data_IF_837785709536
#
_entry.id   IF_837785709536
#
_cell.length_a   1.000
_cell.length_b   1.000
_cell.length_c   1.000
_cell.angle_alpha   90.00
_cell.angle_beta   90.00
_cell.angle_gamma   90.00
#
_symmetry.space_group_name_H-M   'P 1'
#
loop_
_entity.id
_entity.type
_entity.pdbx_description
1 polymer ?
#
# COMPACT_ATOMS: atom_id res chain seq x y z
N UNK A 1 30.73 -4.18 3.39
CA UNK A 1 30.00 -3.45 3.78
C UNK A 1 28.51 -2.69 3.02
N UNK A 2 27.28 -3.15 2.93
CA UNK A 2 26.72 -2.40 2.19
C UNK A 2 26.29 -0.77 2.54
N UNK A 3 26.79 -0.13 1.33
CA UNK A 3 26.47 1.02 1.48
C UNK A 3 24.89 1.74 1.32
N UNK A 4 24.31 2.14 2.95
CA UNK A 4 22.94 2.22 2.55
C UNK A 4 22.99 3.42 1.24
N UNK A 5 22.35 3.31 0.55
CA UNK A 5 22.11 4.26 -0.51
C UNK A 5 21.17 5.21 0.34
N UNK A 6 21.19 7.13 0.78
CA UNK A 6 20.44 7.56 1.69
C UNK A 6 19.23 7.89 0.57
N UNK A 7 18.13 7.02 1.00
CA UNK A 7 17.18 7.30 -0.01
C UNK A 7 16.52 8.15 0.43
N UNK A 8 16.25 9.27 -0.74
CA UNK A 8 15.14 10.41 -0.30
C UNK A 8 14.07 9.97 -0.42
N UNK A 9 13.67 10.42 0.47
CA UNK A 9 11.63 9.92 0.92
C UNK A 9 11.21 11.47 0.54
N UNK A 10 10.52 11.07 -0.55
CA UNK A 10 9.52 12.36 -0.69
C UNK A 10 8.91 12.89 -0.01
N UNK A 11 8.54 14.56 0.27
CA UNK A 11 7.27 15.00 1.12
C UNK A 11 6.16 14.44 1.57
N UNK A 12 5.84 13.39 0.30
CA UNK A 12 4.29 12.56 0.20
C UNK A 12 4.53 11.52 0.94
N UNK A 13 5.51 10.23 0.65
CA UNK A 13 6.05 9.66 1.21
C UNK A 13 6.14 9.57 2.61
N UNK A 14 6.90 10.60 3.45
CA UNK A 14 6.48 11.22 4.52
C UNK A 14 4.93 11.37 5.21
N UNK A 15 4.01 12.25 4.42
CA UNK A 15 3.31 12.35 4.87
C UNK A 15 2.10 10.69 4.91
N UNK A 16 2.37 9.76 4.11
CA UNK A 16 1.83 8.95 4.62
C UNK A 16 2.63 7.69 5.61
N UNK A 17 3.79 8.24 5.96
CA UNK A 17 4.63 7.36 6.87
C UNK A 17 3.59 8.26 8.19
N UNK A 18 3.54 9.31 8.03
CA UNK A 18 2.66 10.08 9.31
C UNK A 18 1.64 9.71 9.44
N UNK A 19 0.85 9.91 8.28
CA UNK A 19 -0.39 9.23 8.98
C UNK A 19 -0.40 7.60 9.20
N UNK A 20 0.42 6.84 8.87
CA UNK A 20 0.16 5.50 8.84
C UNK A 20 0.57 5.49 10.61
N UNK A 21 1.87 6.24 11.36
CA UNK A 21 2.07 6.11 12.73
C UNK A 21 0.89 6.92 13.44
N UNK A 22 0.34 8.25 12.92
CA UNK A 22 -0.74 8.32 13.68
C UNK A 22 -2.05 7.28 13.96
N UNK A 23 -2.22 6.60 12.93
CA UNK A 23 -3.64 6.59 12.36
C UNK A 23 -3.88 4.82 12.14
N UNK A 24 -2.80 3.86 12.06
CA UNK A 24 -2.31 2.81 11.46
C UNK A 24 -3.58 1.89 12.37
N UNK A 25 -4.17 0.22 11.53
CA UNK A 25 -3.82 0.72 10.01
C UNK A 25 -4.83 1.12 9.21
N UNK A 26 -4.21 1.45 7.92
CA UNK A 26 -5.20 2.97 7.12
C UNK A 26 -5.07 1.78 5.65
N UNK A 27 -6.34 1.52 4.92
CA UNK A 27 -6.56 1.45 3.38
C UNK A 27 -6.17 2.31 2.45
N UNK A 28 -5.38 1.78 1.32
CA UNK A 28 -4.76 2.66 0.28
C UNK A 28 -5.51 4.04 -0.37
N UNK A 29 -7.00 3.52 -0.22
CA UNK A 29 -7.84 4.50 -0.49
C UNK A 29 -8.18 5.47 0.40
N UNK A 30 -7.91 5.43 1.89
CA UNK A 30 -8.05 6.12 2.79
C UNK A 30 -6.88 7.16 3.13
N UNK A 31 -5.80 6.63 2.81
CA UNK A 31 -4.05 7.31 2.78
C UNK A 31 -4.28 8.05 1.67
N UNK A 32 -4.81 7.07 0.51
CA UNK A 32 -5.50 8.25 -0.46
C UNK A 32 -5.71 10.07 -1.02
N UNK A 33 -7.21 9.71 0.13
CA UNK A 33 -8.07 10.65 0.58
C UNK A 33 -7.17 11.85 1.26
N UNK A 34 -6.30 11.28 2.51
CA UNK A 34 -5.80 12.28 3.42
C UNK A 34 -5.08 12.93 2.85
N UNK A 35 -3.97 12.82 1.88
CA UNK A 35 -2.71 12.88 1.34
C UNK A 35 -3.24 13.53 0.31
N UNK A 36 -4.60 13.82 -0.43
CA UNK A 36 -4.48 14.47 -1.44
C UNK A 36 -4.61 13.83 -3.27
N UNK A 37 -4.42 12.78 -2.84
CA UNK A 37 -3.61 11.82 -4.42
C UNK A 37 -5.14 11.03 -4.83
N UNK A 38 -4.81 10.42 -5.89
CA UNK A 38 -5.44 9.21 -6.39
C UNK A 38 -5.04 8.13 -5.96
N UNK A 39 -5.62 6.72 -5.75
CA UNK A 39 -4.95 5.14 -5.48
C UNK A 39 -4.13 4.94 -6.45
N UNK A 40 -4.61 4.97 -7.25
CA UNK A 40 -3.48 4.81 -8.72
C UNK A 40 -2.24 5.46 -8.45
N UNK A 41 -1.97 7.24 -8.38
CA UNK A 41 -0.45 7.50 -7.57
C UNK A 41 -0.04 7.17 -6.35
N UNK A 42 -0.51 6.62 -5.75
CA UNK A 42 -0.38 5.83 -3.70
C UNK A 42 0.23 4.68 -4.19
N UNK A 43 -0.69 3.36 -5.33
CA UNK A 43 -0.14 2.24 -5.12
C UNK A 43 1.38 2.23 -5.32
N UNK A 44 1.99 2.70 -6.25
CA UNK A 44 3.58 2.93 -6.59
C UNK A 44 4.28 3.01 -5.63
N UNK A 45 4.13 3.88 -4.46
CA UNK A 45 4.62 4.40 -3.36
C UNK A 45 4.45 3.17 -2.51
N UNK A 46 3.28 3.07 -2.12
CA UNK A 46 3.07 2.13 -0.83
C UNK A 46 4.02 0.78 -1.36
N UNK A 47 4.25 0.05 -2.78
CA UNK A 47 4.72 -0.84 -2.65
C UNK A 47 6.47 -0.48 -2.66
N UNK A 48 6.92 1.08 -3.29
CA UNK A 48 8.27 0.38 -2.72
C UNK A 48 8.41 1.06 -1.16
N UNK A 49 7.65 1.69 -0.13
CA UNK A 49 7.67 1.73 1.15
C UNK A 49 7.56 -0.02 1.87
N UNK A 50 7.22 -0.60 0.92
CA UNK A 50 6.85 -2.09 1.21
C UNK A 50 8.07 -2.69 0.81
N UNK A 51 8.19 -2.50 -0.28
CA UNK A 51 9.70 -3.52 -0.68
C UNK A 51 11.12 -3.19 0.01
N UNK A 52 10.77 -1.55 0.73
CA UNK A 52 11.51 -1.44 1.46
C UNK A 52 12.16 -1.77 2.85
N UNK A 53 10.54 -2.22 3.29
CA UNK A 53 10.17 -2.86 4.72
C UNK A 53 10.06 -1.77 5.63
N UNK A 54 9.66 -0.75 5.41
CA UNK A 54 8.81 0.23 5.95
C UNK A 54 7.37 0.23 6.64
N UNK A 55 7.01 -0.12 5.94
CA UNK A 55 5.75 -0.40 6.23
C UNK A 55 4.94 -1.84 5.52
N UNK A 56 3.97 -2.56 6.28
CA UNK A 56 3.58 -4.21 6.01
C UNK A 56 2.26 -4.13 5.65
N UNK A 57 1.47 -5.39 5.21
CA UNK A 57 0.00 -5.29 5.08
C UNK A 57 -0.30 -5.82 6.42
N UNK A 58 -0.78 -5.16 7.34
CA UNK A 58 -1.68 -5.25 8.19
C UNK A 58 -2.71 -6.12 8.17
N UNK A 59 -3.67 -5.58 7.58
CA UNK A 59 -4.62 -7.00 7.04
C UNK A 59 -5.56 -6.95 5.61
N UNK A 60 -6.00 -8.23 4.86
CA UNK A 60 -6.39 -8.18 4.05
C UNK A 60 -7.72 -8.54 4.35
N UNK A 61 -8.61 -7.84 3.70
CA UNK A 61 -10.05 -7.94 3.56
C UNK A 61 -10.29 -8.95 3.18
N UNK A 62 -11.75 -9.21 2.99
CA UNK A 62 -12.24 -10.89 2.13
C UNK A 62 -12.20 -10.61 0.66
N UNK A 63 -11.51 -11.71 0.14
CA UNK A 63 -11.56 -11.70 -1.19
C UNK A 63 -12.80 -12.22 -1.96
N UNK A 64 -12.50 -11.12 -3.40
CA UNK A 64 -14.36 -10.68 -4.24
C UNK A 64 -13.53 -11.74 -5.46
N UNK A 65 -14.15 -12.27 -5.66
CA UNK A 65 -14.18 -13.25 -6.57
C UNK A 65 -15.39 -13.00 -7.76
N UNK A 66 -14.67 -12.24 -9.12
CA UNK A 66 -15.28 -11.56 -10.70
C UNK A 66 -15.15 -12.40 -11.82
N UNK A 67 -15.82 -12.71 -12.26
CA UNK A 67 -16.00 -13.02 -13.92
C UNK A 67 -15.30 -11.63 -14.64
N UNK A 68 -14.09 -11.51 -15.83
CA UNK A 68 -13.93 -10.76 -16.41
C UNK A 68 -13.64 -11.80 -17.78
N UNK A 69 -14.11 -10.87 -19.04
CA UNK A 69 -14.08 -11.54 -20.43
C UNK A 69 -12.80 -10.54 -20.88
N UNK A 70 -11.37 -11.32 -21.24
CA UNK A 70 -10.32 -10.66 -21.83
C UNK A 70 -9.87 -11.29 -23.38
N UNK A 71 -10.38 -10.73 -24.44
CA UNK A 71 -10.05 -11.28 -25.76
C UNK A 71 -10.58 -12.69 -26.09
N UNK A 72 -12.25 -12.43 -25.71
CA UNK A 72 -13.27 -13.19 -25.85
C UNK A 72 -13.17 -14.61 -24.87
N UNK A 73 -11.92 -14.58 -23.67
CA UNK A 73 -11.81 -15.53 -22.71
C UNK A 73 -12.52 -15.04 -21.25
N UNK A 74 -13.34 -15.73 -21.04
CA UNK A 74 -13.61 -15.63 -19.74
C UNK A 74 -13.01 -16.25 -18.20
N UNK A 75 -12.28 -15.43 -17.77
CA UNK A 75 -11.76 -15.53 -16.80
C UNK A 75 -11.65 -15.31 -15.35
N UNK A 76 -11.46 -15.91 -14.32
CA UNK A 76 -12.28 -15.92 -12.87
C UNK A 76 -10.97 -15.16 -12.15
N UNK A 77 -11.51 -13.76 -12.01
CA UNK A 77 -10.19 -12.98 -10.77
C UNK A 77 -10.90 -13.35 -9.52
N UNK A 78 -9.50 -13.44 -8.62
CA UNK A 78 -9.63 -13.50 -7.15
C UNK A 78 -8.71 -12.23 -6.66
N UNK A 79 -9.36 -11.43 -5.93
CA UNK A 79 -8.70 -9.57 -5.53
C UNK A 79 -9.34 -9.79 -4.28
N UNK A 80 -8.36 -9.64 -3.25
CA UNK A 80 -9.30 -8.87 -1.91
C UNK A 80 -9.98 -7.37 -2.20
N UNK A 81 -10.75 -6.98 -1.33
CA UNK A 81 -11.54 -5.48 -1.77
C UNK A 81 -10.88 -4.47 -1.23
N UNK A 82 -10.08 -5.04 -0.40
CA UNK A 82 -8.94 -3.60 0.14
C UNK A 82 -7.88 -4.42 1.18
N UNK A 83 -6.90 -3.41 0.86
CA UNK A 83 -5.28 -3.54 1.49
C UNK A 83 -5.30 -3.02 2.81
N UNK A 84 -4.63 -3.26 3.96
CA UNK A 84 -4.57 -2.25 5.17
C UNK A 84 -3.13 -2.54 5.32
N UNK A 85 -2.54 -1.16 5.25
CA UNK A 85 -1.03 -0.69 5.35
C UNK A 85 -0.37 -0.52 6.86
N UNK A 86 0.28 -0.98 7.94
CA UNK A 86 0.25 -0.75 8.96
C UNK A 86 2.00 -0.42 8.80
N UNK A 87 3.04 0.47 9.85
CA UNK A 87 3.83 0.30 9.65
C UNK A 87 4.60 -0.99 9.90
N UNK A 88 6.02 -1.46 9.76
CA UNK A 88 6.90 -2.42 10.02
C UNK A 88 7.67 -1.79 11.47
N UNK A 89 7.07 -1.45 12.50
CA UNK A 89 7.18 -1.42 14.01
C UNK A 89 7.85 -2.97 13.86
N UNK A 90 9.35 -3.30 14.25
CA UNK A 90 9.89 -3.86 14.94
C UNK A 90 9.80 -3.40 16.31
N UNK A 91 8.44 -4.03 17.71
CA UNK A 91 8.30 -3.87 18.90
C UNK A 91 9.97 -4.63 18.83
N UNK A 92 10.62 -3.14 19.83
CA UNK A 92 11.84 -2.67 20.57
C UNK A 92 11.91 -4.13 21.50
#
# INVERSE_FOLDING_TARGET
MQIRKKQSLDGIDREILRLLYKISPLVSSQIAKKVGLTAAAIAPRLHCLQKKGIIKKSKVSKIRTFHRVISGKSIIIHAPRSIYWGIDLKDG
#
